data_IF_884001860332
#
_entry.id   IF_884001860332
#
_cell.length_a   1.000
_cell.length_b   1.000
_cell.length_c   1.000
_cell.angle_alpha   90.00
_cell.angle_beta   90.00
_cell.angle_gamma   90.00
#
_symmetry.space_group_name_H-M   'P 1'
#
loop_
_entity.id
_entity.type
_entity.pdbx_description
1 polymer ?
#
# COMPACT_ATOMS: atom_id res chain seq x y z
N UNK A 1 -4.02 14.62 -3.18
CA UNK A 1 -2.74 14.33 -2.34
C UNK A 1 -2.68 14.90 -1.19
N UNK A 2 -2.40 14.17 0.22
CA UNK A 2 -1.39 14.72 1.17
C UNK A 2 0.11 14.79 1.14
N UNK A 3 0.32 16.41 1.71
CA UNK A 3 1.77 16.20 0.95
C UNK A 3 2.69 16.03 2.38
N UNK A 4 3.79 15.32 2.10
CA UNK A 4 4.66 15.18 3.24
C UNK A 4 5.93 15.67 3.63
N UNK A 5 6.65 15.44 4.54
CA UNK A 5 7.86 16.52 4.42
C UNK A 5 8.72 15.62 3.64
N UNK A 6 9.82 16.08 3.28
CA UNK A 6 10.91 16.14 2.65
C UNK A 6 11.98 16.62 3.23
N UNK A 7 13.21 15.40 3.64
CA UNK A 7 12.37 14.22 3.92
C UNK A 7 11.32 13.70 4.49
N UNK A 8 10.83 12.56 4.38
CA UNK A 8 9.38 12.52 5.49
C UNK A 8 9.93 12.10 6.75
N UNK A 9 8.64 12.38 7.52
CA UNK A 9 9.02 12.15 9.10
C UNK A 9 8.14 10.92 9.75
N UNK A 10 8.26 11.02 10.32
CA UNK A 10 7.57 9.90 11.27
C UNK A 10 6.57 10.04 11.35
N UNK A 11 5.98 11.59 11.97
CA UNK A 11 4.52 12.02 12.60
C UNK A 11 3.27 12.41 10.93
N UNK A 12 4.47 12.40 9.95
CA UNK A 12 3.55 11.90 8.40
C UNK A 12 2.67 11.24 8.08
N UNK A 13 3.11 10.27 8.51
CA UNK A 13 2.17 8.77 8.51
C UNK A 13 1.19 8.45 9.59
N UNK A 14 -0.16 8.07 8.72
CA UNK A 14 -1.10 7.18 10.04
C UNK A 14 -0.93 6.63 10.50
N UNK A 15 -1.60 5.37 11.45
CA UNK A 15 -0.91 4.74 12.34
C UNK A 15 -1.28 3.24 11.65
N UNK A 16 -0.37 2.60 11.49
CA UNK A 16 0.34 1.35 10.34
C UNK A 16 -0.59 0.69 10.32
N UNK A 17 -2.37 0.54 11.10
CA UNK A 17 -3.14 -0.25 10.47
C UNK A 17 -3.97 0.49 9.88
N UNK A 18 -3.60 1.45 9.89
CA UNK A 18 -4.53 2.37 9.30
C UNK A 18 -4.22 2.62 7.65
N UNK A 19 -2.73 2.81 7.39
CA UNK A 19 -1.92 2.40 6.18
C UNK A 19 -2.46 0.88 5.79
N UNK A 20 -2.01 -0.01 6.19
CA UNK A 20 -2.12 -1.04 6.12
C UNK A 20 -3.71 -1.46 5.25
N UNK A 21 -4.78 -0.84 5.51
CA UNK A 21 -5.99 -1.11 5.57
C UNK A 21 -6.42 -0.72 4.19
N UNK A 22 -5.63 0.63 4.19
CA UNK A 22 -5.95 1.60 2.94
C UNK A 22 -5.20 0.66 1.89
N UNK A 23 -3.82 0.78 1.94
CA UNK A 23 -3.22 0.09 0.71
C UNK A 23 -4.05 -1.04 0.59
N UNK A 24 -4.49 -2.01 1.86
CA UNK A 24 -4.97 -3.62 0.91
C UNK A 24 -6.14 -2.99 0.42
N UNK A 25 -7.29 -2.48 0.88
CA UNK A 25 -8.38 -2.10 -0.04
C UNK A 25 -7.80 -1.38 -1.47
N UNK A 26 -6.75 -0.82 -1.65
CA UNK A 26 -6.68 -0.29 -3.29
C UNK A 26 -5.61 -1.35 -3.62
N UNK A 27 -5.42 -2.51 -3.29
CA UNK A 27 -5.01 -3.75 -3.92
C UNK A 27 -6.04 -4.82 -4.62
N UNK A 28 -7.04 -4.86 -3.44
CA UNK A 28 -7.99 -5.22 -3.76
C UNK A 28 -9.39 -4.61 -4.52
N UNK A 29 -9.25 -3.96 -4.36
CA UNK A 29 -10.31 -2.92 -5.55
C UNK A 29 -9.72 -2.89 -7.11
N UNK A 30 -8.35 -2.85 -7.29
CA UNK A 30 -7.86 -2.98 -8.50
C UNK A 30 -7.25 -4.05 -8.88
N UNK A 31 -7.49 -4.93 -8.10
CA UNK A 31 -7.25 -6.77 -8.25
C UNK A 31 -7.46 -6.66 -9.85
N UNK A 32 -6.18 -7.68 -10.37
CA UNK A 32 -6.43 -8.10 -12.03
C UNK A 32 -6.69 -9.27 -11.95
N UNK A 33 -7.10 -10.62 -12.74
CA UNK A 33 -6.80 -11.94 -12.70
C UNK A 33 -5.25 -12.27 -13.68
N UNK A 34 -5.54 -11.51 -14.35
CA UNK A 34 -4.11 -11.65 -15.59
C UNK A 34 -3.14 -11.48 -14.87
N UNK A 35 -3.17 -10.47 -14.18
CA UNK A 35 -1.70 -9.50 -13.42
C UNK A 35 -1.53 -11.01 -12.49
N UNK A 36 -2.32 -11.49 -11.65
CA UNK A 36 -1.92 -12.31 -10.21
C UNK A 36 -1.90 -13.45 -11.06
N UNK A 37 -1.45 -14.13 -12.53
CA UNK A 37 -1.10 -14.93 -12.93
C UNK A 37 0.43 -14.59 -12.96
N UNK A 38 0.86 -13.83 -13.50
CA UNK A 38 2.03 -13.07 -13.79
C UNK A 38 3.27 -12.97 -12.84
N UNK A 39 4.30 -14.29 -13.05
CA UNK A 39 5.33 -14.21 -12.23
C UNK A 39 5.92 -13.08 -11.59
N UNK A 40 6.06 -12.81 -10.01
CA UNK A 40 6.17 -11.89 -8.93
C UNK A 40 7.41 -10.55 -10.07
N UNK A 41 8.21 -11.32 -10.73
CA UNK A 41 9.28 -10.06 -10.78
C UNK A 41 8.78 -9.25 -12.42
N UNK A 42 7.26 -9.55 -12.61
CA UNK A 42 7.22 -8.61 -13.71
C UNK A 42 5.63 -7.88 -13.10
N UNK A 43 5.69 -8.18 -12.08
CA UNK A 43 3.95 -7.70 -11.32
C UNK A 43 4.13 -6.23 -11.26
N UNK A 44 3.44 -5.65 -11.30
CA UNK A 44 2.98 -4.07 -11.19
C UNK A 44 2.09 -3.60 -10.72
N UNK A 45 1.81 -2.24 -9.97
CA UNK A 45 0.72 -2.06 -9.35
C UNK A 45 0.39 -1.97 -7.98
N UNK A 46 -0.73 -2.16 -7.55
CA UNK A 46 -0.61 -3.10 -6.24
C UNK A 46 -1.34 -4.45 -6.24
N UNK A 47 -0.49 -5.40 -5.15
CA UNK A 47 -0.71 -6.43 -5.07
C UNK A 47 -0.75 -7.34 -3.51
N UNK A 48 -0.91 -8.29 -3.11
CA UNK A 48 -0.56 -8.75 -1.80
C UNK A 48 -0.69 -9.94 -2.06
N UNK A 49 0.97 -10.69 -1.47
CA UNK A 49 1.24 -11.63 -1.36
C UNK A 49 2.16 -12.01 0.26
N UNK A 50 2.78 -13.46 0.16
CA UNK A 50 3.21 -14.20 1.52
C UNK A 50 4.54 -12.70 1.95
N UNK A 51 4.72 -11.82 1.23
CA UNK A 51 5.94 -10.74 1.32
C UNK A 51 5.50 -9.78 1.90
N UNK A 52 4.02 -9.53 2.01
CA UNK A 52 3.83 -8.01 2.23
C UNK A 52 2.50 -7.38 1.68
N UNK A 53 2.05 -6.21 1.77
CA UNK A 53 1.63 -5.88 0.70
C UNK A 53 2.42 -4.75 -0.12
N UNK A 54 2.50 -4.60 -1.38
CA UNK A 54 3.71 -4.31 -2.24
C UNK A 54 2.61 -3.40 -3.41
N UNK A 55 3.59 -2.34 -4.13
CA UNK A 55 3.72 -1.36 -4.74
C UNK A 55 4.63 -1.11 -6.04
N UNK A 56 4.53 -0.87 -7.18
CA UNK A 56 5.84 -1.00 -8.09
C UNK A 56 4.49 -0.21 -9.43
N UNK A 57 5.57 1.19 -9.47
CA UNK A 57 4.89 1.71 -10.73
C UNK A 57 5.93 0.96 -11.94
N UNK A 58 6.63 0.26 -12.33
CA UNK A 58 6.82 -0.30 -13.05
C UNK A 58 8.46 0.36 -13.60
N UNK A 59 8.81 1.62 -13.08
CA UNK A 59 10.05 2.32 -13.44
C UNK A 59 10.78 2.48 -11.91
N UNK A 60 11.14 3.49 -11.27
CA UNK A 60 12.21 3.58 -10.32
C UNK A 60 11.46 3.76 -9.14
N UNK A 61 10.09 3.87 -8.46
CA UNK A 61 9.40 3.51 -7.59
C UNK A 61 8.67 2.31 -7.60
N UNK A 62 9.32 1.31 -5.80
CA UNK A 62 8.62 0.38 -4.97
C UNK A 62 8.52 0.58 -4.09
N UNK A 63 7.41 0.11 -3.70
CA UNK A 63 7.31 -0.18 -2.04
C UNK A 63 6.38 -1.64 -1.56
N UNK A 64 7.00 -1.99 -0.17
CA UNK A 64 6.96 -2.97 0.14
C UNK A 64 6.38 -2.51 1.84
N UNK A 65 5.16 -3.15 2.02
CA UNK A 65 4.65 -3.16 3.83
C UNK A 65 4.53 -4.16 4.23
N UNK A 66 5.30 -4.82 5.36
CA UNK A 66 5.37 -5.73 6.29
C UNK A 66 4.39 -5.32 7.51
N UNK A 67 3.69 -6.68 7.88
CA UNK A 67 2.80 -6.68 9.33
C UNK A 67 3.93 -8.05 9.71
N UNK A 68 4.12 -7.83 11.18
CA UNK A 68 4.87 -8.84 12.13
C UNK A 68 4.05 -8.73 13.35
N UNK A 69 2.65 -8.66 13.28
CA UNK A 69 1.95 -8.88 14.66
C UNK A 69 2.51 -8.24 15.60
N UNK A 70 1.43 -8.14 16.97
CA UNK A 70 1.68 -7.51 17.92
C UNK A 70 1.82 -5.70 17.27
N UNK A 71 0.85 -5.09 16.73
CA UNK A 71 0.98 -3.81 16.42
C UNK A 71 2.26 -3.66 15.63
N UNK A 72 2.88 -4.36 15.46
CA UNK A 72 4.70 -3.92 14.30
C UNK A 72 4.61 -4.11 12.99
N UNK A 73 5.38 -3.31 12.04
CA UNK A 73 5.09 -3.53 10.77
C UNK A 73 6.60 -2.90 10.31
N UNK A 74 6.82 -2.82 8.85
CA UNK A 74 7.94 -2.50 8.34
C UNK A 74 7.67 -2.01 6.79
N UNK A 75 7.88 -0.62 7.11
CA UNK A 75 7.59 0.11 5.26
C UNK A 75 9.04 -0.03 4.76
N UNK A 76 9.43 -0.32 3.81
CA UNK A 76 10.92 -0.19 2.97
C UNK A 76 10.31 0.31 1.69
N UNK A 77 11.08 1.27 0.88
CA UNK A 77 10.84 1.75 -0.53
C UNK A 77 12.03 2.41 -0.90
N UNK A 78 11.73 2.65 -2.61
CA UNK A 78 12.25 3.56 -3.18
C UNK A 78 11.75 4.54 -4.14
N UNK A 79 12.05 5.40 -4.38
CA UNK A 79 11.53 6.27 -4.99
C UNK A 79 12.70 7.17 -6.29
N UNK A 80 12.98 7.59 -6.84
CA UNK A 80 13.81 8.48 -8.19
C UNK A 80 14.16 10.03 -7.45
N UNK A 81 13.11 10.20 -6.47
CA UNK A 81 13.33 11.83 -6.02
C UNK A 81 14.22 11.47 -4.85
N UNK A 82 14.57 10.35 -3.98
CA UNK A 82 15.13 9.70 -2.83
C UNK A 82 17.07 10.28 -3.02
N UNK A 83 17.55 11.10 -2.50
CA UNK A 83 18.75 11.35 -2.07
C UNK A 83 19.57 10.27 -0.90
N UNK A 84 19.06 9.08 -0.34
CA UNK A 84 19.61 8.44 0.73
C UNK A 84 20.60 7.61 -0.39
N UNK A 85 20.26 7.06 -0.99
CA UNK A 85 21.83 5.89 -1.89
C UNK A 85 23.00 6.68 -2.06
N UNK A 86 22.29 7.81 -2.94
CA UNK A 86 23.48 8.58 -2.82
C UNK A 86 24.38 9.68 -2.13
N UNK A 87 23.80 9.94 -0.62
CA UNK A 87 24.10 11.17 -0.01
C UNK A 87 25.42 10.50 0.91
N UNK A 88 26.07 11.63 0.94
CA UNK A 88 27.80 11.35 1.49
C UNK A 88 28.10 11.95 2.52
N UNK A 89 28.83 11.48 3.88
CA UNK A 89 28.90 10.41 4.31
C UNK A 89 27.63 9.04 3.93
N UNK A 90 27.81 8.16 3.70
CA UNK A 90 26.40 7.40 3.50
C UNK A 90 25.85 7.02 5.19
N UNK A 91 24.29 7.17 4.91
CA UNK A 91 23.43 6.77 6.04
C UNK A 91 23.26 5.95 6.46
N UNK A 92 23.23 5.00 7.89
CA UNK A 92 22.87 3.96 8.46
C UNK A 92 21.48 4.12 8.53
N UNK A 93 20.68 3.34 7.74
CA UNK A 93 19.47 3.42 7.58
C UNK A 93 18.55 2.58 8.34
N UNK A 94 19.34 1.87 9.43
CA UNK A 94 19.29 0.97 10.33
C UNK A 94 19.75 1.39 12.04
N UNK A 95 20.50 2.51 11.94
CA UNK A 95 20.19 3.18 12.82
C UNK A 95 19.34 3.52 14.20
N UNK A 96 19.39 2.90 15.27
CA UNK A 96 18.52 2.92 15.80
C UNK A 96 17.30 1.72 16.25
N UNK A 97 17.43 0.76 14.78
CA UNK A 97 16.30 -0.35 14.73
C UNK A 97 15.98 -1.25 15.54
N UNK A 98 15.02 -1.07 16.72
CA UNK A 98 15.01 -2.84 17.48
C UNK A 98 15.48 -3.62 16.90
N UNK A 99 15.32 -4.93 17.80
CA UNK A 99 16.06 -6.06 17.37
C UNK A 99 15.25 -6.88 16.57
N UNK A 100 13.86 -6.75 16.42
CA UNK A 100 12.92 -7.10 15.98
C UNK A 100 12.95 -7.07 14.04
N UNK A 101 13.27 -6.00 14.30
CA UNK A 101 13.64 -5.48 12.78
C UNK A 101 14.74 -6.27 12.01
N UNK A 102 13.96 -6.86 10.70
CA UNK A 102 14.22 -7.74 9.87
C UNK A 102 15.82 -7.29 9.21
N UNK A 103 16.77 -6.82 10.00
CA UNK A 103 18.15 -6.37 9.66
C UNK A 103 18.98 -7.12 8.63
N UNK A 104 18.75 -8.23 8.25
CA UNK A 104 19.17 -8.98 7.02
C UNK A 104 18.62 -8.66 6.07
N UNK A 105 17.57 -8.86 6.00
CA UNK A 105 16.50 -8.57 4.30
C UNK A 105 16.65 -7.07 4.56
N UNK A 106 16.74 -5.98 4.83
CA UNK A 106 16.80 -4.91 4.89
C UNK A 106 18.58 -4.39 4.27
N UNK A 107 19.20 -5.03 4.47
CA UNK A 107 20.21 -4.71 4.71
C UNK A 107 21.04 -5.61 2.94
N UNK A 108 20.84 -6.27 2.90
CA UNK A 108 20.22 -6.62 1.67
C UNK A 108 20.04 -5.64 0.73
N UNK A 109 19.02 -4.82 1.21
CA UNK A 109 18.51 -4.35 -0.14
C UNK A 109 19.40 -3.00 0.23
N UNK A 110 20.30 -2.83 1.05
CA UNK A 110 20.35 -1.39 1.05
C UNK A 110 22.18 -1.90 0.07
N UNK A 111 22.46 -2.65 0.33
CA UNK A 111 23.44 -3.40 -0.61
C UNK A 111 23.37 -3.14 -2.18
N UNK A 112 22.30 -3.47 -2.57
CA UNK A 112 21.65 -3.46 -4.07
C UNK A 112 21.08 -2.06 -4.33
N UNK A 113 21.29 -1.30 -3.37
CA UNK A 113 21.32 0.15 -3.48
C UNK A 113 19.30 0.22 -3.91
N UNK A 114 19.19 -0.14 -3.38
CA UNK A 114 17.55 -0.86 -3.64
C UNK A 114 16.58 0.01 -2.62
N UNK A 115 17.02 1.10 -1.76
CA UNK A 115 16.37 1.46 -0.54
C UNK A 115 16.03 3.49 -0.32
N UNK A 116 15.58 4.00 -0.51
CA UNK A 116 15.36 5.39 -0.44
C UNK A 116 14.71 5.73 1.02
N UNK A 117 14.45 5.23 1.67
CA UNK A 117 13.84 5.19 3.13
C UNK A 117 13.71 3.56 3.69
N UNK A 118 13.79 3.45 4.82
CA UNK A 118 13.57 2.88 6.01
C UNK A 118 12.05 3.33 6.97
N UNK A 119 11.42 2.78 7.25
CA UNK A 119 10.48 3.18 8.40
C UNK A 119 9.92 1.82 9.02
N UNK A 120 10.00 1.60 11.06
CA UNK A 120 9.79 0.61 11.38
C UNK A 120 8.94 1.64 12.49
N UNK A 121 7.02 0.65 12.16
CA UNK A 121 6.11 0.82 13.56
C UNK A 121 6.02 0.38 14.51
N UNK A 122 6.38 0.92 15.31
CA UNK A 122 6.43 0.08 16.80
C UNK A 122 5.85 1.13 18.10
N UNK A 123 5.13 -0.14 18.95
CA UNK A 123 4.44 1.05 20.45
C UNK A 123 3.59 2.05 20.03
N UNK A 124 2.76 1.99 19.04
CA UNK A 124 2.07 2.84 18.25
C UNK A 124 2.24 3.88 17.50
N UNK A 125 3.60 4.07 16.69
CA UNK A 125 4.56 5.32 16.29
C UNK A 125 5.26 4.94 15.13
N UNK A 126 5.32 5.56 14.04
CA UNK A 126 6.28 5.23 13.38
C UNK A 126 7.97 5.77 13.90
N UNK A 127 8.78 5.22 13.58
CA UNK A 127 10.06 5.33 13.62
C UNK A 127 11.10 5.09 11.96
N UNK A 128 11.86 6.12 12.17
CA UNK A 128 13.38 5.74 11.61
C UNK A 128 15.07 6.27 11.64
N UNK A 129 15.65 6.25 11.42
CA UNK A 129 17.23 6.54 11.52
C UNK A 129 17.14 8.02 11.48
N UNK A 130 17.61 8.78 12.18
CA UNK A 130 18.16 9.64 12.34
C UNK A 130 18.33 10.29 10.94
N UNK A 131 18.45 11.23 9.73
CA UNK A 131 18.77 11.54 9.08
C UNK A 131 19.24 12.81 8.97
N UNK A 132 20.42 13.28 8.22
CA UNK A 132 21.21 14.68 8.08
C UNK A 132 20.27 15.56 7.84
N UNK A 133 20.63 17.04 8.10
CA UNK A 133 19.37 18.61 8.13
C UNK A 133 19.85 18.92 6.46
N UNK A 134 20.58 18.57 6.04
CA UNK A 134 20.71 19.03 4.55
C UNK A 134 19.93 17.90 2.96
N UNK A 135 19.73 16.58 3.95
CA UNK A 135 19.23 15.43 3.16
C UNK A 135 17.83 16.16 2.65
N UNK A 136 18.03 15.98 1.13
CA UNK A 136 16.97 17.06 0.43
C UNK A 136 15.02 15.88 0.06
N UNK A 137 15.14 14.83 0.04
CA UNK A 137 14.49 13.78 0.12
C UNK A 137 14.74 12.54 0.26
N UNK A 138 13.51 11.69 0.45
CA UNK A 138 14.14 10.31 1.16
C UNK A 138 12.78 9.63 0.47
N UNK A 139 12.25 9.99 -0.59
CA UNK A 139 10.91 9.40 -1.76
C UNK A 139 9.61 9.04 -0.84
N UNK A 140 9.73 9.60 0.32
CA UNK A 140 8.29 8.98 0.83
C UNK A 140 7.25 9.58 0.34
N UNK A 141 7.07 10.47 0.56
CA UNK A 141 6.03 11.95 -0.54
C UNK A 141 5.60 11.26 -1.68
N UNK A 142 6.12 10.82 -2.81
CA UNK A 142 5.83 10.53 -4.09
C UNK A 142 5.64 8.80 -3.72
N UNK A 143 5.60 7.89 -2.99
CA UNK A 143 5.46 6.62 -3.01
C UNK A 143 4.12 6.35 -2.18
N UNK A 144 4.44 7.04 -0.68
CA UNK A 144 2.73 6.58 0.20
C UNK A 144 2.15 7.93 0.41
N UNK A 145 2.18 8.92 -0.32
CA UNK A 145 1.62 9.77 0.37
C UNK A 145 0.08 9.96 0.14
N UNK A 146 -0.50 9.35 -1.32
CA UNK A 146 -1.89 8.64 -1.48
C UNK A 146 -2.36 8.36 -0.63
N UNK A 147 -1.87 7.42 0.19
CA UNK A 147 -2.34 6.02 1.21
C UNK A 147 -2.38 7.17 2.58
N UNK A 148 -1.38 8.03 2.88
CA UNK A 148 -1.50 8.72 3.94
C UNK A 148 -3.00 9.04 4.78
N UNK A 149 -3.64 9.34 3.46
CA UNK A 149 -5.36 10.05 4.09
C UNK A 149 -6.00 9.67 3.13
N UNK A 150 -7.48 9.44 3.77
CA UNK A 150 -8.23 8.82 3.30
C UNK A 150 -8.86 9.03 2.01
N UNK A 151 -8.85 10.26 1.65
CA UNK A 151 -9.13 11.13 0.26
C UNK A 151 -8.14 10.58 -0.72
N UNK A 152 -7.19 10.78 0.08
CA UNK A 152 -5.92 10.57 -1.00
C UNK A 152 -5.72 8.18 -1.82
N UNK A 153 -6.04 7.79 -0.58
CA UNK A 153 -6.36 6.66 -0.97
C UNK A 153 -7.49 5.77 -2.05
N UNK A 154 -8.41 7.21 -1.75
CA UNK A 154 -9.97 6.99 -2.71
C UNK A 154 -9.49 7.98 -3.94
N UNK A 155 -8.25 8.71 -4.18
CA UNK A 155 -7.50 9.02 -5.74
C UNK A 155 -6.85 8.12 -6.11
N UNK A 156 -6.28 7.32 -4.90
CA UNK A 156 -5.30 5.99 -5.67
C UNK A 156 -6.56 5.01 -6.54
N UNK A 157 -7.28 4.93 -5.84
CA UNK A 157 -8.13 4.07 -6.50
C UNK A 157 -8.57 4.71 -7.56
N UNK A 158 -9.19 5.67 -8.01
CA UNK A 158 -9.47 6.41 -9.39
C UNK A 158 -8.19 6.35 -10.53
N UNK A 159 -7.54 6.73 -9.82
CA UNK A 159 -6.07 6.56 -10.76
C UNK A 159 -5.97 5.13 -11.27
N UNK A 160 -6.01 4.68 -10.68
CA UNK A 160 -5.64 2.83 -11.17
C UNK A 160 -6.56 2.11 -12.23
N UNK A 161 -7.94 2.37 -11.80
CA UNK A 161 -8.55 2.32 -12.60
C UNK A 161 -9.36 3.38 -13.31
N UNK A 162 -8.61 4.46 -13.49
CA UNK A 162 -8.70 5.42 -14.28
C UNK A 162 -9.80 6.61 -14.92
N UNK A 163 -10.13 6.28 -13.70
CA UNK A 163 -11.90 7.09 -13.49
C UNK A 163 -11.46 8.65 -13.53
N UNK A 164 -12.59 9.31 -14.06
CA UNK A 164 -12.33 11.04 -14.60
C UNK A 164 -12.97 11.06 -12.55
N UNK A 165 -12.33 12.56 -12.62
CA UNK A 165 -12.64 13.12 -11.39
C UNK A 165 -13.88 13.70 -11.23
N UNK A 166 -14.64 13.73 -12.65
CA UNK A 166 -16.12 14.13 -12.83
C UNK A 166 -17.30 13.15 -12.45
N UNK A 167 -16.64 11.69 -12.29
CA UNK A 167 -17.82 10.53 -12.54
C UNK A 167 -18.81 10.35 -10.76
N UNK A 168 -19.28 11.02 -11.05
CA UNK A 168 -20.33 11.11 -9.75
C UNK A 168 -20.80 9.75 -9.75
N UNK A 169 -20.80 9.83 -7.85
CA UNK A 169 -20.48 8.24 -6.93
C UNK A 169 -19.86 7.43 -7.15
N UNK A 170 -18.75 7.43 -8.08
CA UNK A 170 -17.26 6.64 -7.83
C UNK A 170 -16.60 7.12 -6.87
N UNK A 171 -16.64 8.46 -5.97
CA UNK A 171 -15.34 8.81 -5.10
C UNK A 171 -16.08 8.24 -3.60
N UNK A 172 -17.55 8.54 -3.78
CA UNK A 172 -18.11 8.20 -2.28
C UNK A 172 -18.24 6.32 -2.81
N UNK A 173 -18.24 5.51 -3.45
CA UNK A 173 -18.01 4.11 -3.41
C UNK A 173 -16.72 3.35 -2.84
N UNK A 174 -15.79 4.46 -3.57
CA UNK A 174 -14.42 4.15 -2.95
C UNK A 174 -14.15 4.34 -2.01
N UNK A 175 -14.55 5.34 -1.04
CA UNK A 175 -14.39 5.87 0.23
C UNK A 175 -15.33 5.09 1.21
N UNK A 176 -16.60 4.45 0.80
CA UNK A 176 -17.04 3.47 1.33
C UNK A 176 -16.26 1.84 2.17
N UNK A 177 -15.60 1.49 0.61
CA UNK A 177 -15.05 0.92 0.79
C UNK A 177 -13.75 0.82 1.48
N UNK A 178 -12.74 1.69 1.38
CA UNK A 178 -11.99 2.54 2.32
C UNK A 178 -12.00 2.30 3.93
N UNK A 179 -13.51 2.95 4.06
CA UNK A 179 -14.12 2.87 5.23
C UNK A 179 -13.77 1.44 6.13
N UNK A 180 -14.68 0.85 5.14
CA UNK A 180 -15.11 -0.91 6.00
C UNK A 180 -13.75 -1.62 5.63
N UNK A 181 -12.86 -1.03 5.09
CA UNK A 181 -11.47 -1.75 5.49
C UNK A 181 -10.78 -1.46 6.59
N UNK A 182 -10.69 0.22 6.97
CA UNK A 182 -10.46 0.30 8.04
C UNK A 182 -10.88 -0.05 9.37
N UNK A 183 -12.29 -0.22 9.41
CA UNK A 183 -12.86 -0.78 10.34
C UNK A 183 -12.95 -2.38 10.41
N UNK A 184 -12.00 -3.33 9.31
CA UNK A 184 -12.14 -4.45 9.01
C UNK A 184 -13.25 -5.17 9.20
N UNK A 185 -14.41 -4.72 8.60
CA UNK A 185 -15.41 -5.43 7.68
C UNK A 185 -15.75 -5.98 6.71
N UNK A 186 -14.94 -6.29 5.70
CA UNK A 186 -14.62 -6.03 4.48
C UNK A 186 -15.01 -7.87 4.22
N UNK A 187 -16.53 -8.37 4.00
CA UNK A 187 -16.94 -9.02 3.63
C UNK A 187 -17.08 -9.78 2.43
N UNK A 188 -17.52 -10.98 1.90
CA UNK A 188 -17.72 -11.22 0.87
C UNK A 188 -19.08 -10.46 -0.20
N UNK A 189 -19.99 -10.15 1.14
CA UNK A 189 -21.04 -9.09 0.54
C UNK A 189 -20.73 -7.81 0.30
N UNK A 190 -19.86 -7.23 0.59
CA UNK A 190 -19.53 -6.03 1.00
C UNK A 190 -18.91 -6.00 -0.46
N UNK A 191 -17.68 -6.87 -0.76
CA UNK A 191 -16.80 -7.17 -2.00
C UNK A 191 -18.06 -6.96 -3.27
N UNK A 192 -19.22 -7.87 -3.42
CA UNK A 192 -19.98 -8.38 -4.23
C UNK A 192 -20.65 -7.04 -4.26
N UNK A 193 -21.16 -6.49 -3.44
CA UNK A 193 -22.03 -5.00 -3.18
C UNK A 193 -21.17 -4.13 -3.96
N UNK A 194 -19.99 -3.80 -3.76
CA UNK A 194 -18.95 -2.71 -4.31
C UNK A 194 -18.55 -2.95 -5.65
N UNK A 195 -18.00 -4.39 -6.34
CA UNK A 195 -17.68 -4.99 -7.72
C UNK A 195 -19.27 -4.40 -8.55
N UNK A 196 -20.68 -4.78 -7.93
CA UNK A 196 -21.74 -4.56 -8.77
C UNK A 196 -22.08 -3.31 -8.64
N UNK A 197 -21.91 -2.47 -7.63
CA UNK A 197 -21.86 -0.76 -7.64
C UNK A 197 -20.91 -0.28 -8.54
N UNK A 198 -19.51 -0.86 -8.85
CA UNK A 198 -18.39 -0.20 -9.46
C UNK A 198 -18.78 -0.35 -11.31
N UNK A 199 -19.03 -1.76 -11.38
CA UNK A 199 -19.64 -1.74 -12.99
C UNK A 199 -21.20 -1.07 -13.28
N UNK A 200 -22.11 -0.59 -12.60
CA UNK A 200 -23.19 -0.07 -12.52
C UNK A 200 -22.96 1.49 -13.48
N UNK A 201 -21.98 2.10 -11.99
CA UNK A 201 -20.95 3.60 -12.61
C UNK A 201 -20.71 3.30 -13.89
N UNK A 202 -19.58 2.54 -13.55
CA UNK A 202 -18.90 2.16 -15.35
C UNK A 202 -19.72 2.05 -16.49
N UNK A 203 -21.05 1.42 -16.31
CA UNK A 203 -21.80 1.76 -17.74
C UNK A 203 -22.41 2.94 -17.78
N UNK A 204 -22.61 3.65 -16.93
CA UNK A 204 -23.64 5.00 -16.76
C UNK A 204 -22.17 5.59 -16.93
N UNK A 205 -21.46 5.96 -16.58
CA UNK A 205 -20.39 7.09 -17.39
C UNK A 205 -19.55 6.44 -18.74
N UNK A 206 -19.26 5.63 -18.76
CA UNK A 206 -18.54 4.65 -19.73
C UNK A 206 -19.12 3.80 -20.70
N UNK A 207 -20.31 4.24 -21.40
CA UNK A 207 -21.47 3.21 -21.92
C UNK A 207 -20.64 2.65 -23.22
N UNK A 208 -20.00 2.89 -23.39
CA UNK A 208 -19.29 2.47 -25.14
C UNK A 208 -18.17 1.34 -24.80
N UNK A 209 -17.46 1.37 -23.14
CA UNK A 209 -16.81 0.56 -22.79
C UNK A 209 -17.12 -0.86 -22.84
N UNK A 210 -16.46 -2.11 -22.85
CA UNK A 210 -17.14 -3.19 -22.23
C UNK A 210 -16.61 -3.54 -20.81
N UNK A 211 -17.61 -3.80 -19.95
CA UNK A 211 -17.81 -3.18 -18.56
C UNK A 211 -18.35 -4.77 -18.31
N UNK A 212 -17.49 -5.94 -18.13
CA UNK A 212 -17.53 -7.09 -17.66
C UNK A 212 -17.75 -7.21 -16.04
N UNK A 213 -18.54 -7.71 -15.40
CA UNK A 213 -19.25 -7.77 -14.12
C UNK A 213 -17.43 -8.97 -13.74
N UNK A 214 -17.48 -8.45 -12.23
CA UNK A 214 -16.50 -9.82 -11.72
C UNK A 214 -17.11 -11.08 -11.38
N UNK A 215 -16.54 -12.15 -12.00
CA UNK A 215 -16.61 -13.43 -12.19
C UNK A 215 -17.13 -13.69 -10.30
N UNK A 216 -18.12 -14.82 -9.89
CA UNK A 216 -17.51 -15.52 -8.65
C UNK A 216 -15.76 -15.83 -8.46
N UNK A 217 -15.14 -16.07 -9.29
CA UNK A 217 -14.29 -16.36 -9.04
C UNK A 217 -13.18 -15.02 -8.39
N UNK A 218 -13.84 -14.16 -9.39
CA UNK A 218 -12.52 -13.04 -9.11
C UNK A 218 -12.93 -12.51 -7.52
N UNK A 219 -14.14 -12.20 -7.05
CA UNK A 219 -14.82 -11.94 -5.79
C UNK A 219 -14.10 -13.31 -5.03
N UNK A 220 -13.98 -14.60 -4.99
CA UNK A 220 -13.52 -15.49 -4.29
C UNK A 220 -12.05 -15.40 -3.93
N UNK A 221 -11.57 -14.91 -5.06
CA UNK A 221 -9.93 -14.18 -5.11
C UNK A 221 -9.70 -13.30 -4.21
N UNK A 222 -10.45 -11.67 -4.47
CA UNK A 222 -10.09 -10.72 -3.60
C UNK A 222 -11.15 -10.99 -2.45
N UNK A 223 -12.03 -11.58 -1.79
CA UNK A 223 -12.27 -12.07 -0.37
C UNK A 223 -10.79 -13.13 0.18
N UNK A 224 -10.28 -13.56 -0.26
CA UNK A 224 -9.49 -14.22 0.35
C UNK A 224 -7.81 -13.49 -0.04
N UNK A 225 -8.34 -12.40 -0.45
CA UNK A 225 -6.98 -11.11 -0.35
C UNK A 225 -7.06 -10.50 0.77
N UNK A 226 -8.65 -10.02 1.30
CA UNK A 226 -8.86 -9.45 2.19
C UNK A 226 -8.74 -10.07 3.63
N UNK A 227 -9.05 -11.46 3.81
CA UNK A 227 -8.62 -12.49 4.88
C UNK A 227 -7.36 -12.20 4.56
N UNK A 228 -6.41 -12.42 4.13
CA UNK A 228 -4.82 -12.55 4.07
C UNK A 228 -4.69 -11.12 4.59
N UNK A 229 -4.98 -10.13 4.52
CA UNK A 229 -4.80 -8.76 4.72
C UNK A 229 -5.68 -8.79 6.17
N UNK A 230 -5.99 -9.43 7.10
CA UNK A 230 -6.98 -9.30 7.92
C UNK A 230 -7.89 -7.90 7.80
N UNK A 231 -8.93 -7.87 6.96
CA UNK A 231 -9.39 -6.47 6.76
C UNK A 231 -10.75 -6.99 6.75
N UNK A 232 -10.88 -8.53 7.00
CA UNK A 232 -12.41 -9.10 7.19
C UNK A 232 -12.67 -9.12 8.60
N UNK A 233 -12.27 -8.42 9.45
CA UNK A 233 -11.47 -8.56 10.90
C UNK A 233 -11.85 -7.33 11.79
N UNK A 234 -11.89 -6.86 12.74
CA UNK A 234 -11.47 -6.35 13.47
C UNK A 234 -10.37 -6.16 14.50
N UNK A 235 -10.37 -7.48 14.32
CA UNK A 235 -9.67 -8.47 15.80
C UNK A 235 -8.59 -8.78 15.05
N UNK A 236 -7.81 -8.86 14.01
CA UNK A 236 -6.75 -9.55 13.27
C UNK A 236 -5.66 -9.12 14.13
N UNK A 237 -4.32 -10.74 14.32
CA UNK A 237 -3.59 -10.56 14.96
C UNK A 237 -2.53 -11.28 14.04
N UNK A 238 -2.70 -11.72 12.97
CA UNK A 238 -1.79 -12.42 11.74
C UNK A 238 -0.22 -11.37 11.75
N UNK A 239 0.50 -12.28 10.84
CA UNK A 239 1.83 -11.63 10.40
C UNK A 239 1.32 -11.87 8.87
N UNK A 240 2.24 -10.73 7.82
CA UNK A 240 2.13 -11.03 6.46
C UNK A 240 3.53 -10.16 6.11
N UNK A 241 4.45 -11.12 5.40
CA UNK A 241 5.91 -10.77 5.06
C UNK A 241 7.16 -11.17 6.04
N UNK A 242 6.68 -11.83 6.89
CA UNK A 242 7.25 -13.00 7.52
C UNK A 242 7.76 -14.28 7.28
N UNK A 243 9.12 -14.39 6.16
CA UNK A 243 9.53 -15.36 5.80
C UNK A 243 10.26 -15.81 6.84
N UNK A 244 10.22 -17.24 7.55
CA UNK A 244 10.60 -18.11 8.22
C UNK A 244 12.31 -18.45 7.61
#
# INVERSE_FOLDING_TARGET
>A
MGKLHRPGRPEDMPDARVLWARWAAVAITTFDRDEELEPQQHRSGYWIDDDGLHWDDCGCTWWVLKWFGDGRAVLVGEDESSKVKSYEPAIDLLAGAPEWVPRQYLQGLIDDYMVGCIYWFDEGAWHRASYPDDLADDGLDCGISSLTTRAGAVGEIAEQLEFDGSDDGLPELCAQFIDDAERGVVTENELRSFAGAMVRLLVQHYPEDDHEPRTDDDLAAMFALAQRAGIDTATWTGTLGIRS
#
